data_IF_376668214854
#
_entry.id   IF_376668214854
#
_cell.length_a   1.000
_cell.length_b   1.000
_cell.length_c   1.000
_cell.angle_alpha   90.00
_cell.angle_beta   90.00
_cell.angle_gamma   90.00
#
_symmetry.space_group_name_H-M   'P 1'
#
loop_
_entity.id
_entity.type
_entity.pdbx_description
1 polymer ?
#
# COMPACT_ATOMS: atom_id res chain seq x y z
N UNK A 1 -13.08 6.89 -1.59
CA UNK A 1 -13.60 7.44 -0.14
C UNK A 1 -12.62 8.06 0.54
N UNK A 2 -12.29 8.59 1.85
CA UNK A 2 -12.21 9.24 2.36
C UNK A 2 -11.42 8.25 3.08
N UNK A 3 -10.19 8.23 4.04
CA UNK A 3 -9.41 7.38 4.95
C UNK A 3 -9.70 7.89 6.68
N UNK A 4 -10.86 7.01 7.30
CA UNK A 4 -10.93 7.65 8.55
C UNK A 4 -10.36 6.60 10.10
N UNK A 5 -10.41 6.98 10.57
CA UNK A 5 -9.80 6.20 12.31
C UNK A 5 -10.81 4.94 12.08
N UNK A 6 -11.62 5.32 11.58
CA UNK A 6 -13.19 4.17 11.88
C UNK A 6 -12.21 2.68 11.01
N UNK A 7 -11.10 2.48 9.84
CA UNK A 7 -10.52 1.97 8.97
C UNK A 7 -9.36 1.36 9.44
N UNK A 8 -8.67 2.20 10.78
CA UNK A 8 -7.51 1.19 11.56
C UNK A 8 -8.31 -0.21 12.49
N UNK A 9 -9.89 0.09 12.50
CA UNK A 9 -10.28 -1.01 13.26
C UNK A 9 -11.08 -2.09 12.16
N UNK A 10 -11.84 -1.84 11.24
CA UNK A 10 -12.04 -2.12 10.26
C UNK A 10 -10.96 -3.24 9.03
N UNK A 11 -9.84 -3.08 9.26
CA UNK A 11 -9.07 -3.59 8.32
C UNK A 11 -7.87 -4.30 9.32
N UNK A 12 -7.51 -5.21 9.41
CA UNK A 12 -5.83 -5.64 9.50
C UNK A 12 -4.77 -5.33 8.48
N UNK A 13 -4.90 -5.33 7.59
CA UNK A 13 -3.77 -4.39 6.65
C UNK A 13 -4.38 -3.20 5.99
N UNK A 14 -3.92 -2.58 6.02
CA UNK A 14 -3.75 -1.19 4.81
C UNK A 14 -2.42 -0.77 4.47
N UNK A 15 -2.62 -0.69 2.83
CA UNK A 15 -1.96 -0.61 1.89
C UNK A 15 -1.96 0.91 0.96
N UNK A 16 -1.02 1.35 1.20
CA UNK A 16 -0.68 2.31 0.40
C UNK A 16 0.08 2.71 -0.53
N UNK A 17 -0.33 4.12 -1.32
CA UNK A 17 0.07 3.79 -2.77
C UNK A 17 1.54 4.47 -2.81
N UNK A 18 1.75 5.11 -1.57
CA UNK A 18 3.18 6.32 -1.76
C UNK A 18 3.48 6.33 0.05
N UNK A 19 4.50 7.25 -0.63
CA UNK A 19 4.88 7.78 1.23
C UNK A 19 4.23 8.94 1.89
N UNK A 20 3.86 10.28 1.08
CA UNK A 20 2.79 10.85 1.17
C UNK A 20 1.67 10.45 1.91
N UNK A 21 0.84 8.85 1.34
CA UNK A 21 -0.14 8.76 2.00
C UNK A 21 0.43 7.85 3.27
N UNK A 22 1.62 7.53 2.91
CA UNK A 22 1.73 6.45 4.50
C UNK A 22 2.16 7.67 5.27
N UNK A 23 2.82 8.85 5.50
CA UNK A 23 2.87 9.90 6.26
C UNK A 23 1.16 10.03 6.83
N UNK A 24 0.57 10.70 6.09
CA UNK A 24 -0.55 11.04 6.10
C UNK A 24 -1.85 10.13 7.26
N UNK A 25 -1.45 8.46 6.90
CA UNK A 25 -2.59 7.80 7.42
C UNK A 25 -1.99 7.24 8.65
N UNK A 26 -0.33 7.29 8.68
CA UNK A 26 0.46 6.48 10.10
C UNK A 26 0.13 8.12 11.03
N UNK A 27 -0.14 9.89 10.68
CA UNK A 27 -0.18 10.63 11.73
C UNK A 27 -1.73 10.72 12.10
N UNK A 28 -2.23 9.66 11.53
CA UNK A 28 -4.11 9.19 12.09
C UNK A 28 -3.72 8.31 12.80
N UNK A 29 -3.03 7.20 13.23
CA UNK A 29 -2.78 6.15 13.52
C UNK A 29 -2.77 6.63 15.67
N UNK A 30 -3.56 6.19 15.98
CA UNK A 30 -3.77 6.60 17.44
C UNK A 30 -2.65 5.41 18.54
N UNK A 31 -3.09 4.37 18.10
CA UNK A 31 -1.71 3.11 18.48
C UNK A 31 -0.55 2.61 17.64
N UNK A 32 -0.48 1.62 18.53
CA UNK A 32 1.05 1.20 17.79
C UNK A 32 0.47 0.05 16.82
N UNK A 33 -0.08 -0.65 17.15
CA UNK A 33 -1.36 -2.02 16.34
C UNK A 33 -1.33 -1.21 14.83
N UNK A 34 -2.52 0.07 15.47
CA UNK A 34 -3.09 1.02 13.93
C UNK A 34 -1.56 1.19 13.30
N UNK A 35 -0.15 1.29 13.69
CA UNK A 35 0.36 1.91 12.75
C UNK A 35 1.25 0.53 11.88
N UNK A 36 1.39 -0.58 13.05
CA UNK A 36 1.55 -1.59 12.15
C UNK A 36 0.72 -2.50 11.20
N UNK A 37 -0.52 -1.67 11.05
CA UNK A 37 -1.16 -2.32 9.83
C UNK A 37 -1.23 -1.56 8.89
N UNK A 38 -0.18 -0.64 8.62
CA UNK A 38 0.10 0.33 7.45
C UNK A 38 1.17 -0.07 6.32
N UNK A 39 1.24 -0.39 5.43
CA UNK A 39 2.10 -0.71 4.11
C UNK A 39 2.31 -0.11 3.34
N UNK A 40 3.29 0.01 2.93
CA UNK A 40 3.59 0.45 1.18
C UNK A 40 3.19 -0.66 0.15
N UNK A 41 2.18 -0.72 -0.47
CA UNK A 41 2.25 -1.45 -1.59
C UNK A 41 3.58 -2.28 -2.14
N UNK A 42 4.54 -1.40 -2.81
CA UNK A 42 5.73 -1.67 -3.24
C UNK A 42 6.53 -2.02 -2.65
N UNK A 43 6.77 -1.71 -1.00
CA UNK A 43 7.70 -2.93 -0.31
C UNK A 43 7.59 -4.26 -0.01
N UNK A 44 6.13 -4.44 -1.02
CA UNK A 44 5.77 -5.87 -1.10
C UNK A 44 6.77 -6.71 -2.05
N UNK A 45 7.70 -5.77 -3.15
CA UNK A 45 8.16 -6.45 -4.44
C UNK A 45 9.67 -5.69 -4.56
N UNK A 46 9.57 -4.22 -3.76
CA UNK A 46 10.67 -3.67 -3.81
C UNK A 46 11.46 -3.79 -2.37
N UNK A 47 11.48 -4.82 -1.01
CA UNK A 47 11.73 -4.18 0.20
C UNK A 47 12.65 -3.21 0.36
N UNK A 48 12.52 -2.92 1.61
CA UNK A 48 13.76 -1.57 1.78
C UNK A 48 14.10 -0.33 0.85
N UNK A 49 13.25 -0.24 -0.15
CA UNK A 49 13.77 1.01 -1.26
C UNK A 49 12.58 1.62 -1.39
N UNK A 50 11.49 2.00 -0.28
CA UNK A 50 10.86 3.09 -0.10
C UNK A 50 9.84 3.63 -1.76
N UNK A 51 10.02 2.37 -2.61
CA UNK A 51 9.26 2.81 -3.97
C UNK A 51 7.94 3.66 -3.93
N UNK A 52 7.41 4.87 -4.61
CA UNK A 52 6.01 5.38 -4.44
C UNK A 52 5.49 4.30 -5.98
N UNK A 53 4.24 4.44 -5.61
CA UNK A 53 3.38 4.18 -7.12
C UNK A 53 3.51 5.40 -7.38
N UNK A 54 4.24 5.44 -9.08
CA UNK A 54 3.58 6.96 -9.78
C UNK A 54 2.25 7.22 -10.17
N UNK A 55 2.29 8.82 -10.46
CA UNK A 55 1.49 8.98 -11.01
C UNK A 55 0.72 8.72 -12.47
N UNK A 56 -0.37 8.14 -12.99
CA UNK A 56 -0.23 6.98 -14.38
C UNK A 56 -0.55 8.26 -15.47
N UNK A 57 -0.91 9.66 -14.72
CA UNK A 57 -1.63 10.62 -15.68
C UNK A 57 -0.41 11.43 -16.32
N UNK A 58 0.47 11.32 -15.77
CA UNK A 58 1.92 12.12 -16.86
C UNK A 58 1.72 11.43 -18.39
N UNK A 59 2.26 9.60 -17.85
CA UNK A 59 2.47 9.26 -18.83
C UNK A 59 1.75 8.22 -20.03
N UNK A 60 0.66 9.05 -20.65
CA UNK A 60 -0.86 8.18 -21.04
C UNK A 60 -1.11 7.15 -20.89
N UNK A 61 -1.16 6.66 -21.99
CA UNK A 61 -1.50 4.74 -21.74
C UNK A 61 -0.32 3.72 -21.12
N UNK A 62 0.49 4.20 -21.19
CA UNK A 62 1.91 3.30 -20.84
C UNK A 62 2.01 3.91 -19.54
N UNK A 63 1.90 4.86 -19.11
CA UNK A 63 1.31 5.29 -17.49
C UNK A 63 0.96 4.55 -16.61
N UNK A 64 -0.42 4.44 -17.44
CA UNK A 64 -1.83 3.16 -16.80
C UNK A 64 -1.31 1.76 -16.42
N UNK A 65 -0.41 1.34 -17.56
CA UNK A 65 -0.12 0.20 -17.99
C UNK A 65 0.84 -0.53 -16.83
N UNK A 66 2.00 0.40 -16.87
CA UNK A 66 3.25 0.56 -15.94
C UNK A 66 2.72 0.08 -14.77
N UNK A 67 1.54 1.47 -13.76
CA UNK A 67 0.83 0.97 -12.51
C UNK A 67 0.40 -0.18 -12.65
N UNK A 68 -0.14 -0.95 -13.56
CA UNK A 68 -0.93 -1.44 -13.30
C UNK A 68 -0.31 -2.90 -13.16
N UNK A 69 0.81 -3.07 -13.48
CA UNK A 69 1.94 -4.27 -13.82
C UNK A 69 2.60 -4.41 -12.47
N UNK A 70 2.91 -2.85 -11.40
CA UNK A 70 3.53 -2.98 -10.74
C UNK A 70 2.56 -3.78 -9.65
N UNK A 71 1.35 -3.27 -9.72
CA UNK A 71 0.45 -3.20 -8.47
C UNK A 71 -0.32 -4.88 -8.58
N UNK A 72 -0.18 -5.42 -9.95
CA UNK A 72 -0.63 -6.85 -10.33
C UNK A 72 0.56 -7.92 -9.53
N UNK A 73 1.86 -7.52 -9.58
CA UNK A 73 3.33 -7.97 -9.04
C UNK A 73 2.61 -8.34 -7.28
N UNK A 74 2.49 -6.79 -6.69
CA UNK A 74 2.64 -6.54 -5.66
C UNK A 74 1.31 -7.66 -4.51
N UNK A 75 0.00 -7.42 -5.96
CA UNK A 75 -1.38 -8.31 -5.40
C UNK A 75 -0.77 -9.70 -5.36
N UNK A 76 -0.14 -10.54 -6.30
CA UNK A 76 -0.07 -11.66 -6.42
C UNK A 76 1.15 -11.67 -5.02
N UNK A 77 2.05 -11.11 -4.67
CA UNK A 77 3.09 -11.42 -3.08
C UNK A 77 2.15 -11.31 -2.48
N UNK A 78 0.83 -10.47 -2.08
CA UNK A 78 0.13 -10.79 -1.31
C UNK A 78 -0.58 -11.54 -0.81
N UNK A 79 -1.34 -11.88 -1.86
CA UNK A 79 -2.03 -13.32 -2.16
C UNK A 79 -1.33 -14.24 -1.33
N UNK A 80 -0.14 -14.31 -1.95
CA UNK A 80 0.35 -15.55 -2.19
C UNK A 80 1.17 -15.73 -0.32
N UNK A 81 1.65 -14.34 0.62
CA UNK A 81 1.86 -14.25 1.82
C UNK A 81 0.77 -14.63 2.40
N UNK A 82 -0.72 -13.75 2.43
CA UNK A 82 -2.10 -14.42 2.86
C UNK A 82 -2.37 -15.68 3.28
N UNK A 83 -1.97 -16.21 2.04
CA UNK A 83 -2.38 -17.79 1.67
C UNK A 83 -1.58 -18.73 2.67
N UNK A 84 -0.22 -18.03 2.87
CA UNK A 84 0.69 -18.73 3.87
C UNK A 84 0.40 -18.50 5.15
N UNK A 85 0.13 -17.53 5.84
CA UNK A 85 -0.15 -16.54 7.11
C UNK A 85 0.95 -15.81 7.39
N UNK A 86 1.55 -15.66 6.28
CA UNK A 86 2.70 -14.63 6.62
C UNK A 86 2.63 -13.62 6.31
N UNK A 87 1.63 -12.53 6.02
CA UNK A 87 1.58 -11.27 6.48
C UNK A 87 1.05 -10.57 7.79
#
# INVERSE_FOLDING_TARGET
RQFSEEDFENFDHIFVMDNSNFKDVISMAQTDEHRQKVHLILEEIFPSENVDVPDPYHGGEQGFENVYQMLNEACDEIATKLNNGRL
#
